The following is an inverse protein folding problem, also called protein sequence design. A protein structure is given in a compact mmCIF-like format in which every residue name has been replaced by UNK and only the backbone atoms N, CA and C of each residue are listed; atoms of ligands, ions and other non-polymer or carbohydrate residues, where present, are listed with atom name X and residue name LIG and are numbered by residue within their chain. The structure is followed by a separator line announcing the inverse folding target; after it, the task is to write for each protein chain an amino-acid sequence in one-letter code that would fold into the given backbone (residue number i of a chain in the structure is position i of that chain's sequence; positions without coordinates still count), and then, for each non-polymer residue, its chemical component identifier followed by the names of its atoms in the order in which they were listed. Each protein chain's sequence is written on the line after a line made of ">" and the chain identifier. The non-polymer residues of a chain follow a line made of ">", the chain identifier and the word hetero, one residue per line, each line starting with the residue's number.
data_IF_826906589856
#
_entry.id   IF_826906589856
#
_cell.length_a   1.000
_cell.length_b   1.000
_cell.length_c   1.000
_cell.angle_alpha   90.00
_cell.angle_beta   90.00
_cell.angle_gamma   90.00
#
_symmetry.space_group_name_H-M   'P 1'
#
loop_
_entity.id
_entity.type
_entity.pdbx_description
1 polymer ?
#
# COMPACT_ATOMS: atom_id res chain seq x y z
N UNK A 1 -14.84 -2.89 11.99
CA UNK A 1 -13.61 -2.85 11.24
C UNK A 1 -12.50 -4.09 11.15
N UNK A 2 -12.16 -4.52 9.72
CA UNK A 2 -12.11 -5.89 9.71
C UNK A 2 -10.46 -6.07 9.90
N UNK A 3 -9.99 -6.62 11.06
CA UNK A 3 -8.98 -6.77 11.91
C UNK A 3 -7.93 -8.25 11.13
N UNK A 4 -8.76 -8.94 10.17
CA UNK A 4 -8.05 -10.18 9.91
C UNK A 4 -7.84 -10.10 8.20
N UNK A 5 -6.92 -10.46 7.10
CA UNK A 5 -6.85 -10.61 5.97
C UNK A 5 -8.31 -11.87 5.77
N UNK A 6 -8.67 -11.90 4.78
CA UNK A 6 -9.23 -13.04 4.13
C UNK A 6 -8.15 -13.43 2.89
N UNK A 7 -8.24 -15.09 3.64
CA UNK A 7 -6.87 -15.90 3.12
C UNK A 7 -7.41 -16.55 1.73
N UNK A 8 -7.40 -16.70 0.30
CA UNK A 8 -7.99 -17.14 -0.71
C UNK A 8 -6.42 -18.12 -1.44
N UNK A 9 -6.73 -19.16 -1.52
CA UNK A 9 -6.65 -20.07 -2.16
C UNK A 9 -6.57 -20.28 -3.64
N UNK A 10 -5.52 -20.10 -4.23
CA UNK A 10 -5.89 -20.41 -5.68
C UNK A 10 -5.17 -21.25 -6.26
N UNK A 11 -5.42 -22.22 -6.96
CA UNK A 11 -4.64 -23.30 -7.46
C UNK A 11 -3.93 -24.19 -6.95
N UNK A 12 -3.86 -24.13 -5.58
CA UNK A 12 -3.25 -25.09 -4.53
C UNK A 12 -3.00 -26.45 -4.98
N UNK A 13 -2.28 -26.99 -4.68
CA UNK A 13 -2.27 -28.41 -4.63
C UNK A 13 -2.61 -28.83 -3.33
N UNK A 14 -2.83 -30.14 -2.94
CA UNK A 14 -3.13 -30.85 -1.81
C UNK A 14 -2.65 -30.78 -0.79
N UNK A 15 -1.12 -30.90 -0.78
CA UNK A 15 -0.26 -30.65 -0.07
C UNK A 15 0.47 -29.24 0.11
N UNK A 16 0.23 -28.45 -0.84
CA UNK A 16 0.14 -26.77 -0.25
C UNK A 16 -1.11 -26.33 0.30
N UNK A 17 -2.24 -26.76 0.15
CA UNK A 17 -3.42 -26.59 1.06
C UNK A 17 -3.11 -27.09 2.50
N UNK A 18 -2.70 -28.24 2.15
CA UNK A 18 -2.11 -28.78 3.92
C UNK A 18 -1.19 -27.93 4.71
N UNK A 19 -0.08 -27.32 4.21
CA UNK A 19 0.77 -26.78 4.27
C UNK A 19 0.21 -25.01 4.79
N UNK A 20 -0.60 -24.73 3.89
CA UNK A 20 -1.31 -23.32 4.25
C UNK A 20 -2.48 -23.88 5.24
N UNK A 21 -2.84 -24.61 5.49
CA UNK A 21 -3.91 -25.60 6.56
C UNK A 21 -3.11 -25.26 7.90
N UNK A 22 -2.03 -25.84 7.80
CA UNK A 22 -1.08 -25.93 9.03
C UNK A 22 -1.08 -24.84 9.82
N UNK A 23 -0.08 -23.96 8.69
CA UNK A 23 0.09 -22.38 8.90
C UNK A 23 -0.80 -21.50 9.89
N UNK A 24 -2.34 -21.92 9.14
CA UNK A 24 -3.54 -21.23 9.39
C UNK A 24 -3.83 -22.31 11.46
N UNK A 25 -3.86 -23.35 11.61
CA UNK A 25 -4.33 -23.85 12.34
C UNK A 25 -3.70 -23.61 13.90
N UNK A 26 -2.71 -23.07 14.35
CA UNK A 26 -2.47 -22.39 15.14
C UNK A 26 -2.92 -21.53 15.40
N UNK A 27 -3.80 -20.06 14.64
CA UNK A 27 -4.02 -18.59 14.60
C UNK A 27 -5.41 -18.85 14.88
N UNK A 28 -6.18 -19.30 15.89
CA UNK A 28 -8.05 -18.87 15.72
C UNK A 28 -8.94 -18.60 14.78
N UNK A 29 -8.72 -19.82 13.60
CA UNK A 29 -9.17 -19.93 12.17
C UNK A 29 -10.48 -20.34 12.99
N UNK A 30 -11.44 -19.47 12.46
CA UNK A 30 -13.16 -19.21 13.02
C UNK A 30 -13.93 -19.50 11.55
N UNK A 31 -13.35 -19.67 10.46
CA UNK A 31 -14.56 -19.65 9.05
C UNK A 31 -13.52 -20.09 7.63
N UNK A 32 -14.29 -21.69 8.09
CA UNK A 32 -13.59 -22.73 6.83
C UNK A 32 -14.87 -22.73 5.63
N UNK A 33 -14.91 -21.70 4.70
CA UNK A 33 -15.77 -21.93 3.91
C UNK A 33 -15.62 -22.11 2.58
N UNK A 34 -16.15 -23.29 1.98
CA UNK A 34 -16.07 -23.79 0.72
C UNK A 34 -17.48 -23.25 0.13
N UNK A 35 -18.28 -22.20 0.98
CA UNK A 35 -19.36 -21.79 0.13
C UNK A 35 -19.17 -20.69 -1.15
N UNK A 36 -19.78 -20.84 -1.99
CA UNK A 36 -19.65 -20.14 -3.10
C UNK A 36 -20.37 -18.61 -2.85
N UNK A 37 -20.94 -18.38 -2.25
CA UNK A 37 -21.63 -17.18 -2.01
C UNK A 37 -21.61 -16.55 -0.27
N UNK A 38 -20.93 -15.58 -0.56
CA UNK A 38 -20.32 -14.60 0.72
C UNK A 38 -20.66 -13.48 0.93
N UNK A 39 -21.03 -12.82 2.12
CA UNK A 39 -21.60 -11.25 2.27
C UNK A 39 -20.69 -10.91 2.83
N UNK A 40 -20.30 -9.44 2.75
CA UNK A 40 -19.28 -8.55 3.82
C UNK A 40 -19.44 -8.71 5.12
N UNK A 41 -20.86 -8.89 5.64
CA UNK A 41 -21.03 -8.69 7.38
C UNK A 41 -20.54 -10.18 7.25
N UNK A 42 -19.91 -11.26 6.91
CA UNK A 42 -19.74 -12.52 7.15
C UNK A 42 -18.17 -12.48 7.72
N UNK A 43 -17.74 -11.60 6.94
CA UNK A 43 -16.31 -11.55 7.03
C UNK A 43 -15.92 -10.51 8.33
N UNK A 44 -16.60 -10.16 9.46
CA UNK A 44 -16.25 -9.44 9.95
C UNK A 44 -16.01 -9.92 11.61
N UNK A 45 -15.93 -11.48 11.52
CA UNK A 45 -15.54 -12.24 12.29
C UNK A 45 -14.49 -13.37 12.71
N UNK A 46 -13.08 -12.74 12.73
CA UNK A 46 -11.71 -13.94 12.83
C UNK A 46 -11.37 -13.92 11.23
N UNK A 47 -10.27 -15.04 11.45
CA UNK A 47 -9.90 -15.30 9.71
C UNK A 47 -10.51 -16.12 8.77
N UNK A 48 -11.32 -15.57 7.95
CA UNK A 48 -11.45 -16.16 6.82
C UNK A 48 -11.15 -16.65 5.55
N UNK A 49 -11.26 -18.40 4.98
CA UNK A 49 -10.22 -18.75 4.20
C UNK A 49 -11.15 -19.38 3.18
N UNK A 50 -10.87 -19.03 2.32
CA UNK A 50 -11.86 -19.49 1.00
C UNK A 50 -11.02 -20.84 -0.19
N UNK A 51 -10.92 -21.36 0.20
CA UNK A 51 -10.33 -23.19 -0.86
C UNK A 51 -10.97 -22.85 -2.29
N UNK A 52 -9.80 -22.23 -3.24
CA UNK A 52 -10.52 -22.45 -4.82
C UNK A 52 -11.31 -21.79 -5.16
N UNK A 53 -10.64 -20.26 -4.88
CA UNK A 53 -11.58 -19.16 -5.27
C UNK A 53 -11.21 -18.80 -6.34
N UNK A 54 -12.82 -18.49 -7.35
CA UNK A 54 -12.44 -18.47 -8.76
C UNK A 54 -12.13 -16.63 -8.63
N UNK A 55 -12.12 -16.35 -9.88
CA UNK A 55 -11.48 -15.05 -10.16
C UNK A 55 -12.61 -13.38 -9.64
N UNK A 56 -13.69 -13.93 -9.61
CA UNK A 56 -15.06 -13.14 -9.78
C UNK A 56 -14.83 -13.20 -8.28
N UNK A 57 -14.95 -14.04 -7.13
CA UNK A 57 -14.97 -13.56 -5.35
C UNK A 57 -13.98 -12.71 -5.34
N UNK A 58 -12.41 -12.99 -6.13
CA UNK A 58 -11.20 -12.17 -5.74
C UNK A 58 -11.88 -10.80 -5.95
N UNK A 59 -12.34 -10.55 -7.46
CA UNK A 59 -12.81 -9.49 -7.56
C UNK A 59 -13.83 -8.64 -6.59
N UNK A 60 -15.09 -9.30 -6.21
CA UNK A 60 -16.00 -9.10 -5.35
C UNK A 60 -15.05 -8.73 -3.70
N UNK A 61 -13.93 -9.37 -3.09
CA UNK A 61 -13.48 -9.15 -1.79
C UNK A 61 -12.51 -7.96 -1.61
N UNK A 62 -12.24 -7.71 -3.13
CA UNK A 62 -11.54 -6.24 -3.67
C UNK A 62 -12.30 -5.45 -3.20
N UNK A 63 -13.34 -5.51 -3.84
CA UNK A 63 -14.37 -4.46 -3.71
C UNK A 63 -15.13 -4.15 -2.52
N UNK A 64 -15.02 -4.74 -1.74
CA UNK A 64 -15.73 -4.73 -0.25
C UNK A 64 -14.50 -4.10 0.72
N UNK A 65 -13.19 -4.10 0.11
CA UNK A 65 -12.37 -3.04 0.99
C UNK A 65 -12.05 -3.53 2.72
N UNK A 66 -12.14 -5.33 2.22
CA UNK A 66 -11.07 -6.36 3.21
C UNK A 66 -9.83 -6.17 2.51
N UNK A 67 -8.88 -6.27 3.65
CA UNK A 67 -7.64 -7.07 3.29
C UNK A 67 -7.64 -8.76 2.79
N UNK A 68 -7.35 -8.72 1.40
CA UNK A 68 -7.51 -9.97 1.13
C UNK A 68 -5.49 -10.84 0.51
N UNK A 69 -5.65 -11.79 0.91
CA UNK A 69 -4.57 -12.46 0.76
C UNK A 69 -4.59 -13.30 -0.26
N UNK A 70 -4.08 -13.30 -1.63
CA UNK A 70 -4.36 -14.60 -2.43
C UNK A 70 -2.96 -15.40 -1.87
N UNK A 71 -2.69 -17.15 -2.05
CA UNK A 71 -1.96 -17.53 -2.13
C UNK A 71 -2.47 -18.36 -3.01
N UNK A 72 -1.22 -18.81 -3.87
CA UNK A 72 -1.06 -19.27 -5.36
C UNK A 72 0.37 -19.90 -5.61
N UNK A 73 -0.04 -20.85 -6.65
CA UNK A 73 1.58 -21.99 -6.68
C UNK A 73 1.04 -21.97 -8.14
N UNK A 74 2.25 -21.38 -8.57
CA UNK A 74 1.95 -20.99 -10.21
C UNK A 74 3.05 -22.61 -11.18
N UNK A 75 2.74 -23.20 -11.78
CA UNK A 75 3.03 -24.31 -12.43
C UNK A 75 3.96 -23.86 -13.46
N UNK A 76 3.79 -23.36 -14.33
CA UNK A 76 4.44 -22.08 -15.52
C UNK A 76 4.25 -20.80 -15.54
N UNK A 77 5.56 -19.94 -16.71
CA UNK A 77 5.71 -18.51 -16.14
C UNK A 77 3.89 -17.81 -16.94
N UNK A 78 3.56 -18.46 -18.03
CA UNK A 78 2.03 -17.76 -18.88
C UNK A 78 1.11 -17.21 -17.97
N UNK A 79 1.17 -18.58 -17.23
CA UNK A 79 0.24 -18.38 -15.71
C UNK A 79 0.88 -17.63 -15.10
N UNK A 80 1.35 -17.67 -14.32
CA UNK A 80 2.09 -16.72 -12.94
C UNK A 80 1.89 -15.11 -14.25
N UNK A 81 2.60 -14.55 -15.16
CA UNK A 81 2.37 -13.48 -15.62
C UNK A 81 0.51 -12.80 -15.91
N UNK A 82 -0.18 -14.24 -15.98
CA UNK A 82 -1.83 -13.71 -16.52
C UNK A 82 -2.23 -13.59 -14.61
N UNK A 83 -1.65 -14.15 -13.94
CA UNK A 83 -2.24 -14.25 -12.51
C UNK A 83 -1.40 -12.27 -11.62
N UNK A 84 -0.15 -12.31 -12.35
CA UNK A 84 0.07 -10.92 -11.45
C UNK A 84 -1.03 -9.86 -12.52
N UNK A 85 -0.95 -9.91 -13.36
CA UNK A 85 -1.73 -8.95 -14.24
C UNK A 85 -3.23 -8.70 -13.01
N UNK A 86 -4.11 -9.69 -13.10
CA UNK A 86 -5.09 -9.88 -12.38
C UNK A 86 -4.93 -9.15 -11.04
N UNK A 87 -3.88 -9.79 -9.90
CA UNK A 87 -3.56 -8.93 -8.70
C UNK A 87 -3.19 -7.46 -9.06
N UNK A 88 -2.56 -7.35 -10.09
CA UNK A 88 -2.41 -5.63 -9.89
C UNK A 88 -3.74 -5.40 -10.06
N UNK A 89 -4.25 -5.50 -11.26
CA UNK A 89 -5.29 -5.00 -11.48
C UNK A 89 -6.50 -4.62 -10.59
N UNK A 90 -7.05 -5.45 -9.87
CA UNK A 90 -7.79 -5.34 -8.65
C UNK A 90 -6.92 -5.00 -7.24
N UNK A 91 -5.65 -4.98 -7.20
CA UNK A 91 -4.79 -4.38 -6.12
C UNK A 91 -4.88 -5.21 -4.89
N UNK A 92 -4.39 -6.83 -5.32
CA UNK A 92 -4.58 -7.36 -4.34
C UNK A 92 -2.89 -7.85 -3.78
N UNK A 93 -3.39 -8.65 -2.28
CA UNK A 93 -2.13 -9.09 -1.57
C UNK A 93 -1.88 -10.69 -2.23
N UNK A 94 -0.50 -11.04 -2.57
CA UNK A 94 -0.38 -11.90 -2.91
C UNK A 94 0.86 -12.63 -2.18
N UNK A 95 1.07 -13.67 -1.63
CA UNK A 95 2.04 -15.50 -0.96
C UNK A 95 1.97 -16.06 -2.54
N UNK A 96 3.55 -16.10 -3.39
CA UNK A 96 3.81 -16.72 -4.28
C UNK A 96 5.09 -18.14 -4.28
N UNK A 97 4.87 -19.05 -4.54
CA UNK A 97 5.78 -19.77 -4.53
C UNK A 97 5.74 -20.50 -2.64
N UNK A 98 5.25 -21.02 -2.84
CA UNK A 98 4.79 -21.89 -0.92
C UNK A 98 6.26 -22.64 -0.91
N UNK A 99 7.27 -22.34 -0.20
CA UNK A 99 8.36 -23.13 -0.10
C UNK A 99 8.51 -24.62 0.04
N UNK A 100 9.12 -25.25 -1.04
CA UNK A 100 9.42 -27.31 -0.51
C UNK A 100 9.00 -26.99 0.65
N UNK A 101 9.00 -28.86 1.59
CA UNK A 101 8.47 -29.17 2.26
C UNK A 101 9.94 -28.98 3.11
N UNK A 102 11.22 -29.09 2.59
CA UNK A 102 12.24 -28.94 3.32
C UNK A 102 12.90 -27.67 3.71
N UNK A 103 12.03 -26.40 3.64
CA UNK A 103 12.58 -25.37 3.43
C UNK A 103 11.77 -24.50 4.63
N UNK A 104 12.03 -23.99 5.63
CA UNK A 104 12.03 -23.27 6.90
C UNK A 104 11.27 -21.74 6.08
N UNK A 105 9.80 -22.03 6.58
CA UNK A 105 8.90 -20.71 5.72
C UNK A 105 8.81 -20.09 7.19
N UNK A 106 9.00 -18.92 6.64
CA UNK A 106 8.42 -17.60 7.29
C UNK A 106 7.08 -16.77 7.00
N UNK A 107 6.06 -17.76 7.22
CA UNK A 107 4.53 -16.94 6.67
C UNK A 107 4.57 -15.66 7.43
N UNK A 108 4.03 -14.59 6.67
CA UNK A 108 3.60 -13.02 7.62
C UNK A 108 3.08 -13.48 9.15
N UNK A 109 2.87 -12.50 9.40
CA UNK A 109 1.54 -12.51 10.81
C UNK A 109 0.48 -12.42 10.58
N UNK A 110 -0.35 -13.32 10.75
CA UNK A 110 -1.96 -12.57 9.92
C UNK A 110 -2.69 -11.62 10.76
N UNK A 111 -2.50 -11.59 12.23
CA UNK A 111 -2.97 -10.76 13.12
C UNK A 111 -2.17 -9.22 12.68
N UNK A 112 -2.81 -8.43 11.77
CA UNK A 112 -3.04 -7.14 11.49
C UNK A 112 -3.05 -6.60 13.24
N UNK A 113 -2.07 -5.96 13.70
CA UNK A 113 -2.00 -4.81 14.62
C UNK A 113 -3.35 -4.25 14.79
N UNK A 114 -4.09 -3.85 15.90
CA UNK A 114 -5.37 -3.08 16.03
C UNK A 114 -4.77 -1.73 15.42
N UNK A 115 -5.41 -0.87 14.53
CA UNK A 115 -5.03 0.37 13.95
C UNK A 115 -4.20 1.37 14.63
N UNK A 116 -2.92 1.17 14.09
CA UNK A 116 -2.00 1.85 14.63
C UNK A 116 -2.48 3.45 14.43
N UNK A 117 -3.05 3.68 13.45
CA UNK A 117 -3.31 5.12 12.91
C UNK A 117 -4.25 5.29 11.89
N UNK A 118 -4.82 6.21 11.50
CA UNK A 118 -5.49 6.76 10.07
C UNK A 118 -5.08 7.12 9.26
N UNK A 119 -5.06 6.72 7.84
CA UNK A 119 -4.48 7.44 6.93
C UNK A 119 -5.99 8.01 5.46
N UNK A 120 -5.56 8.76 5.36
CA UNK A 120 -6.31 9.61 4.62
C UNK A 120 -5.83 8.98 3.15
N UNK A 121 -7.01 8.29 1.79
CA UNK A 121 -6.41 8.11 0.77
C UNK A 121 -7.37 8.56 -0.23
N UNK A 122 -6.56 9.44 -1.23
CA UNK A 122 -7.27 10.29 -2.03
C UNK A 122 -6.28 10.04 -3.48
N UNK A 123 -6.76 8.74 -3.79
CA UNK A 123 -6.86 8.09 -5.17
C UNK A 123 -8.00 8.04 -5.89
N UNK A 124 -8.13 7.94 -7.17
CA UNK A 124 -9.33 8.01 -8.42
C UNK A 124 -9.45 6.73 -9.08
N UNK A 125 -8.05 6.78 -8.86
CA UNK A 125 -7.81 5.03 -9.87
C UNK A 125 -8.23 4.10 -8.89
N UNK A 126 -9.01 3.10 -9.78
CA UNK A 126 -9.31 1.54 -8.96
C UNK A 126 -8.08 0.95 -8.47
N UNK A 127 -7.38 0.81 -9.19
CA UNK A 127 -6.48 -0.24 -8.98
C UNK A 127 -5.33 0.30 -8.27
N UNK A 128 -4.84 1.68 -8.00
CA UNK A 128 -3.80 2.28 -7.44
C UNK A 128 -4.82 2.33 -5.80
N UNK A 129 -5.72 2.81 -5.46
CA UNK A 129 -6.59 3.09 -4.78
C UNK A 129 -6.35 1.31 -3.53
N UNK A 130 -6.82 0.50 -4.18
CA UNK A 130 -6.90 -0.65 -3.91
C UNK A 130 -5.29 -1.08 -3.57
N UNK A 131 -4.58 -1.09 -4.61
CA UNK A 131 -3.03 -1.33 -4.02
C UNK A 131 -3.00 -0.57 -2.87
N UNK A 132 -2.60 0.51 -2.47
CA UNK A 132 -2.25 1.18 -1.29
C UNK A 132 -2.88 0.79 -0.31
N UNK A 133 -4.57 1.01 -0.47
CA UNK A 133 -5.00 -0.04 0.44
C UNK A 133 -5.09 -0.98 1.19
N UNK A 134 -4.60 -1.73 0.66
CA UNK A 134 -4.14 -3.02 0.64
C UNK A 134 -2.70 -3.04 1.43
N UNK A 135 -1.82 -2.72 0.85
CA UNK A 135 -0.44 -2.06 1.75
C UNK A 135 -0.74 -1.22 2.93
N UNK A 136 -1.48 -0.48 2.78
CA UNK A 136 -1.90 0.07 4.30
C UNK A 136 -2.45 -0.67 4.93
N UNK A 137 -3.41 -1.52 4.79
CA UNK A 137 -4.26 -2.43 5.73
C UNK A 137 -2.79 -3.26 6.46
N UNK A 138 -2.18 -4.18 5.34
CA UNK A 138 -0.99 -4.96 6.18
C UNK A 138 -0.07 -4.14 6.65
N UNK A 139 -0.03 -2.92 6.77
CA UNK A 139 0.82 -2.53 7.98
C UNK A 139 0.14 -1.85 9.11
N UNK A 140 -1.30 -2.01 9.32
CA UNK A 140 -2.03 -2.25 10.50
C UNK A 140 -2.34 -0.25 10.47
N UNK A 141 -2.56 -0.07 9.44
CA UNK A 141 -3.66 0.87 9.13
C UNK A 141 -5.07 1.06 9.15
N UNK A 142 -5.58 1.78 9.56
CA UNK A 142 -7.08 2.26 9.31
C UNK A 142 -7.03 2.90 8.03
N UNK A 143 -7.66 2.95 6.59
CA UNK A 143 -7.84 3.72 5.38
C UNK A 143 -8.90 4.38 5.30
N UNK A 144 -9.62 5.39 5.16
CA UNK A 144 -10.28 6.30 4.70
C UNK A 144 -10.23 6.75 3.40
N UNK A 145 -11.11 6.10 2.68
CA UNK A 145 -11.18 6.59 0.89
C UNK A 145 -12.27 7.19 0.39
N UNK A 146 -13.41 7.38 1.20
CA UNK A 146 -14.81 7.60 0.87
C UNK A 146 -15.37 9.12 0.25
N UNK A 147 -14.35 9.46 0.46
CA UNK A 147 -14.24 10.94 -0.16
C UNK A 147 -14.97 11.85 -0.99
N UNK A 148 -15.74 12.53 -1.15
CA UNK A 148 -16.11 12.55 -2.71
C UNK A 148 -15.80 14.46 -3.11
N UNK A 149 -15.18 15.23 -1.85
CA UNK A 149 -14.76 16.54 -2.18
C UNK A 149 -13.67 16.85 -1.44
N UNK A 150 -12.74 17.78 -1.61
CA UNK A 150 -11.79 18.91 -0.49
C UNK A 150 -12.59 19.43 0.85
N UNK A 151 -14.13 19.33 0.90
CA UNK A 151 -14.15 19.50 1.65
C UNK A 151 -15.14 18.87 2.68
N UNK A 152 -15.05 17.57 2.13
CA UNK A 152 -15.27 16.19 2.98
C UNK A 152 -14.13 15.92 3.98
N UNK A 153 -13.22 15.90 3.28
CA UNK A 153 -11.51 15.89 3.40
C UNK A 153 -11.59 16.52 4.82
N UNK A 154 -11.97 17.87 4.24
CA UNK A 154 -11.67 19.27 5.85
C UNK A 154 -12.90 19.01 6.52
N UNK A 155 -13.65 18.72 6.60
CA UNK A 155 -14.76 18.61 7.38
C UNK A 155 -14.20 17.44 8.54
N UNK A 156 -13.72 15.64 7.47
CA UNK A 156 -13.39 15.28 8.36
C UNK A 156 -12.29 15.58 9.50
N UNK A 157 -11.14 16.04 8.81
CA UNK A 157 -9.83 16.58 9.83
C UNK A 157 -10.60 17.90 10.44
N UNK A 158 -10.94 18.53 10.84
CA UNK A 158 -11.53 19.20 11.96
C UNK A 158 -12.67 18.55 12.97
N UNK A 159 -13.26 17.67 12.16
CA UNK A 159 -13.59 16.62 13.83
C UNK A 159 -12.64 15.65 14.17
N UNK A 160 -11.83 15.26 13.88
CA UNK A 160 -10.18 14.32 13.64
C UNK A 160 -9.98 14.69 14.85
N UNK A 161 -9.43 16.20 14.48
CA UNK A 161 -8.41 17.61 15.24
C UNK A 161 -9.36 18.23 16.77
N UNK A 162 -10.76 18.16 16.69
CA UNK A 162 -11.48 17.91 17.81
C UNK A 162 -11.37 16.66 18.81
N UNK A 163 -11.42 15.75 18.27
CA UNK A 163 -11.50 14.22 19.25
C UNK A 163 -9.53 14.03 19.27
N UNK A 164 -8.57 14.71 18.93
CA UNK A 164 -7.12 14.63 18.84
C UNK A 164 -6.83 13.21 18.53
N UNK A 165 -7.35 13.02 17.13
CA UNK A 165 -7.10 11.74 16.29
C UNK A 165 -6.69 12.40 14.97
N UNK A 166 -4.95 12.76 15.44
CA UNK A 166 -4.63 13.03 13.59
C UNK A 166 -4.53 11.79 13.03
N UNK A 167 -4.83 11.70 11.38
CA UNK A 167 -4.49 11.13 10.70
C UNK A 167 -2.79 10.36 10.50
N UNK A 168 -2.25 9.79 10.11
CA UNK A 168 -0.50 9.47 10.17
C UNK A 168 -0.52 10.64 9.05
N UNK A 169 -0.85 10.44 7.96
CA UNK A 169 -0.80 11.42 6.45
C UNK A 169 -1.45 11.34 6.37
N UNK A 170 -1.84 12.01 4.65
CA UNK A 170 -2.71 11.98 3.71
C UNK A 170 -2.23 11.71 2.09
N UNK A 171 -2.26 10.78 1.84
CA UNK A 171 -1.95 10.46 0.43
C UNK A 171 -2.70 11.26 -0.97
N UNK A 172 -2.43 11.93 -1.51
CA UNK A 172 -3.10 12.75 -2.17
C UNK A 172 -2.52 12.78 -3.58
N UNK A 173 -3.65 12.49 -4.31
CA UNK A 173 -3.00 12.22 -5.98
C UNK A 173 -3.39 13.82 -6.81
N UNK A 174 -2.78 14.17 -7.21
CA UNK A 174 -2.50 15.60 -8.30
C UNK A 174 -3.46 15.43 -9.46
N UNK A 175 -3.75 14.43 -9.94
CA UNK A 175 -5.05 14.25 -10.51
C UNK A 175 -5.81 14.09 -10.11
N UNK A 176 -6.58 13.77 -9.33
CA UNK A 176 -7.78 13.47 -8.82
C UNK A 176 -8.84 14.28 -9.25
N UNK A 177 -9.99 13.80 -9.73
CA UNK A 177 -11.09 14.31 -10.45
C UNK A 177 -12.09 14.82 -9.11
N UNK A 178 -12.16 13.79 -8.10
CA UNK A 178 -12.97 13.52 -6.80
C UNK A 178 -12.53 14.99 -6.13
N UNK A 179 -11.44 14.76 -5.95
CA UNK A 179 -10.90 15.82 -4.59
C UNK A 179 -9.91 16.61 -5.39
N UNK A 180 -10.32 18.28 -5.68
CA UNK A 180 -9.77 18.90 -6.37
C UNK A 180 -8.44 19.44 -5.09
N UNK A 181 -7.21 18.71 -5.75
CA UNK A 181 -6.08 19.36 -5.23
C UNK A 181 -5.48 20.45 -4.59
N UNK A 182 -6.04 21.50 -5.15
CA UNK A 182 -5.53 22.98 -5.09
C UNK A 182 -6.72 23.64 -4.21
N UNK A 183 -7.97 23.34 -3.92
CA UNK A 183 -9.15 23.55 -2.84
C UNK A 183 -8.53 23.12 -1.96
N UNK A 184 -8.12 21.96 -1.58
CA UNK A 184 -7.60 21.02 -0.16
C UNK A 184 -6.30 21.78 -0.12
N UNK A 185 -5.51 21.99 -0.65
CA UNK A 185 -4.53 22.36 -0.16
C UNK A 185 -4.71 23.85 0.41
N UNK A 186 -5.70 24.42 -0.29
CA UNK A 186 -5.99 25.45 0.43
C UNK A 186 -6.79 25.62 1.72
N UNK A 187 -7.48 24.83 1.92
CA UNK A 187 -8.02 24.35 3.13
C UNK A 187 -7.22 24.17 4.10
N UNK A 188 -6.12 22.91 3.54
CA UNK A 188 -5.09 22.57 4.52
C UNK A 188 -4.08 23.76 5.12
N UNK A 189 -3.34 24.78 4.31
CA UNK A 189 -3.46 26.01 5.16
C UNK A 189 -4.04 26.43 6.08
N UNK A 190 -5.53 26.59 5.89
CA UNK A 190 -5.98 27.12 6.94
C UNK A 190 -6.15 26.53 8.44
N UNK A 191 -6.24 25.03 8.02
CA UNK A 191 -6.70 23.92 9.24
C UNK A 191 -5.09 23.86 10.11
N UNK A 192 -3.67 23.76 9.40
CA UNK A 192 -2.30 23.76 9.32
C UNK A 192 -2.37 25.24 11.07
N UNK A 193 -3.11 26.13 10.19
CA UNK A 193 -2.45 27.68 11.29
C UNK A 193 -3.42 27.62 12.07
N UNK A 194 -4.48 26.82 12.29
CA UNK A 194 -5.55 27.03 13.44
C UNK A 194 -5.39 26.03 14.23
N UNK A 195 -4.45 24.57 13.88
CA UNK A 195 -4.21 23.48 14.62
C UNK A 195 -2.51 22.98 14.27
N UNK A 196 -1.84 23.50 14.98
CA UNK A 196 -0.39 22.90 15.09
C UNK A 196 0.24 21.78 14.95
N UNK A 197 -0.90 21.23 16.30
CA UNK A 197 -0.37 19.57 16.21
C UNK A 197 -0.76 18.86 15.15
N UNK A 198 -2.05 18.63 14.29
CA UNK A 198 -2.18 18.58 13.39
C UNK A 198 -1.07 18.74 12.14
N UNK A 199 -0.70 19.66 12.03
CA UNK A 199 0.38 20.00 10.87
C UNK A 199 2.01 19.07 11.54
N UNK A 200 2.01 18.88 12.90
CA UNK A 200 2.93 18.57 13.20
C UNK A 200 3.07 16.80 13.19
N UNK A 201 1.44 16.59 13.44
CA UNK A 201 1.87 14.95 13.27
C UNK A 201 1.41 14.14 12.00
N UNK A 202 0.36 15.10 11.03
CA UNK A 202 -0.07 14.90 9.88
C UNK A 202 1.66 15.06 8.70
N UNK A 203 1.68 14.10 8.07
CA UNK A 203 2.57 14.18 6.84
C UNK A 203 1.65 14.04 5.06
N UNK A 204 1.89 14.46 4.39
CA UNK A 204 1.84 14.46 3.05
C UNK A 204 2.47 13.51 1.93
N UNK A 205 1.78 12.32 1.51
CA UNK A 205 2.81 11.75 0.25
C UNK A 205 1.61 12.18 -1.06
N UNK A 206 2.33 13.19 -1.50
CA UNK A 206 1.74 13.60 -2.49
C UNK A 206 2.47 12.78 -3.90
N UNK A 207 1.26 12.16 -4.89
CA UNK A 207 1.40 11.56 -5.98
C UNK A 207 1.19 12.56 -7.44
N UNK A 208 1.55 12.31 -8.73
CA UNK A 208 1.19 12.62 -9.52
C UNK A 208 1.85 12.08 -10.78
N UNK A 209 0.72 11.20 -11.75
CA UNK A 209 1.07 10.91 -13.04
C UNK A 209 1.50 11.98 -14.07
N UNK A 210 3.15 12.18 -14.17
CA UNK A 210 3.21 12.98 -15.28
C UNK A 210 3.25 12.77 -16.76
N UNK A 211 2.53 12.04 -16.87
CA UNK A 211 2.49 11.14 -18.64
C UNK A 211 1.01 11.96 -18.72
N UNK A 212 0.35 12.43 -17.35
CA UNK A 212 -1.50 12.51 -17.28
C UNK A 212 -1.34 14.33 -17.76
N UNK A 213 -2.30 14.64 -19.04
CA UNK A 213 -2.46 16.35 -18.87
C UNK A 213 -3.39 16.42 -17.70
N UNK A 214 -2.77 17.80 -16.99
CA UNK A 214 -3.32 18.09 -16.11
C UNK A 214 -2.51 19.27 -15.30
N UNK A 215 -3.01 19.41 -13.53
CA UNK A 215 -2.29 20.63 -13.11
C UNK A 215 -0.68 21.12 -13.67
N UNK A 216 -0.38 22.46 -13.90
CA UNK A 216 0.43 22.54 -14.30
C UNK A 216 1.48 22.78 -13.03
N UNK A 217 2.31 22.25 -12.81
CA UNK A 217 3.13 22.10 -12.32
C UNK A 217 3.66 23.50 -11.36
N UNK A 218 4.20 24.22 -12.07
CA UNK A 218 4.14 25.87 -11.69
C UNK A 218 3.54 26.26 -11.12
N UNK A 219 2.13 26.05 -10.96
CA UNK A 219 0.82 27.16 -10.26
C UNK A 219 0.84 25.87 -9.34
N UNK A 220 1.03 24.14 -8.81
CA UNK A 220 0.92 23.67 -7.66
C UNK A 220 2.07 23.93 -6.66
N UNK A 221 3.28 24.03 -7.82
CA UNK A 221 4.74 24.27 -6.37
C UNK A 221 4.70 25.25 -5.28
N UNK A 222 4.13 26.08 -5.65
CA UNK A 222 4.06 27.03 -4.33
C UNK A 222 2.85 26.62 -3.50
N UNK A 223 2.03 26.62 -3.62
CA UNK A 223 1.19 26.06 -2.67
C UNK A 223 1.65 24.68 -1.61
N UNK A 224 2.21 23.54 -2.46
CA UNK A 224 2.75 22.13 -2.16
C UNK A 224 3.83 22.16 -1.79
N UNK A 225 4.98 22.89 -1.90
CA UNK A 225 5.99 23.45 -0.77
C UNK A 225 5.86 23.61 0.34
N UNK A 226 4.78 23.99 0.79
CA UNK A 226 4.63 24.18 2.20
C UNK A 226 4.00 23.19 3.12
N UNK A 227 3.27 21.80 2.48
CA UNK A 227 3.41 20.59 2.73
C UNK A 227 4.26 19.40 2.48
N UNK A 228 4.83 19.46 1.10
CA UNK A 228 5.69 18.45 0.94
C UNK A 228 6.97 19.03 0.13
N UNK A 229 8.04 17.82 0.33
CA UNK A 229 9.15 17.93 -0.20
C UNK A 229 9.48 17.23 -1.62
N UNK A 230 8.02 16.36 -1.81
CA UNK A 230 8.48 15.67 -3.60
C UNK A 230 7.22 15.63 -3.60
N UNK A 231 7.42 15.11 -5.16
CA UNK A 231 5.93 14.64 -5.86
C UNK A 231 6.27 12.79 -6.21
N UNK A 232 5.80 12.09 -6.02
CA UNK A 232 5.89 10.38 -6.53
C UNK A 232 5.28 10.79 -7.78
N UNK A 233 5.61 9.63 -8.50
CA UNK A 233 4.97 8.94 -9.64
C UNK A 233 3.74 7.93 -8.86
N UNK A 234 3.03 7.53 -9.24
CA UNK A 234 1.54 6.40 -8.11
C UNK A 234 2.42 5.42 -8.10
N UNK A 235 3.43 4.77 -9.11
CA UNK A 235 4.21 3.54 -8.80
C UNK A 235 5.67 3.60 -7.85
N UNK A 236 5.81 4.47 -8.09
CA UNK A 236 7.09 4.88 -6.64
C UNK A 236 6.68 5.21 -5.72
N UNK A 237 5.20 5.70 -5.32
CA UNK A 237 4.44 5.88 -4.06
C UNK A 237 4.32 4.15 -3.30
N UNK A 238 3.54 3.56 -4.50
CA UNK A 238 3.76 2.35 -3.96
C UNK A 238 4.92 1.21 -3.11
N UNK A 239 6.27 1.31 -4.20
CA UNK A 239 7.41 1.01 -3.60
C UNK A 239 8.12 2.05 -2.06
N UNK A 240 7.09 2.88 -2.37
CA UNK A 240 8.00 4.11 -1.26
C UNK A 240 6.89 3.54 0.24
N UNK A 241 5.66 2.91 0.28
CA UNK A 241 4.86 2.49 0.90
C UNK A 241 5.37 1.23 1.79
N UNK A 242 5.46 0.12 0.45
CA UNK A 242 6.16 -1.40 0.58
C UNK A 242 7.68 -1.43 1.49
N UNK A 243 8.23 -0.33 0.93
CA UNK A 243 9.54 -0.44 1.49
C UNK A 243 9.67 0.23 3.03
N UNK A 244 8.86 1.14 3.17
CA UNK A 244 8.48 1.80 4.91
C UNK A 244 7.34 1.29 5.97
N UNK A 245 6.62 0.79 5.37
CA UNK A 245 5.13 0.17 6.38
C UNK A 245 5.67 -1.45 6.19
N UNK A 246 6.26 -2.24 5.75
CA UNK A 246 5.89 -3.77 5.37
C UNK A 246 7.56 -4.23 5.45
N UNK A 247 8.72 -3.21 5.28
CA UNK A 247 9.83 -3.97 5.27
C UNK A 247 10.54 -3.47 6.69
N UNK A 248 10.19 -2.32 6.98
CA UNK A 248 10.27 -1.60 7.90
C UNK A 248 9.35 -1.94 8.85
N UNK A 249 8.82 -2.19 9.46
CA UNK A 249 7.12 -2.60 10.74
C UNK A 249 7.07 -3.67 11.06
N UNK A 250 7.79 -4.60 10.63
CA UNK A 250 8.09 -6.62 10.86
C UNK A 250 8.48 -6.28 12.42
N UNK A 251 7.83 -5.82 13.13
CA UNK A 251 8.21 -6.19 14.49
C UNK A 251 8.62 -7.46 15.26
N UNK A 252 9.05 -8.23 15.35
CA UNK A 252 9.48 -9.08 17.12
C UNK A 252 10.64 -8.93 16.95
N UNK A 253 11.54 -9.13 15.58
CA UNK A 253 13.36 -8.83 15.92
C UNK A 253 13.28 -8.13 14.50
N UNK A 254 14.21 -7.12 14.49
CA UNK A 254 14.43 -6.37 13.37
C UNK A 254 15.17 -7.76 12.30
N UNK A 255 14.67 -8.79 11.46
CA UNK A 255 15.60 -9.43 10.98
C UNK A 255 16.46 -9.69 10.25
N UNK A 256 17.40 -8.29 10.60
CA UNK A 256 18.50 -7.83 9.65
C UNK A 256 17.81 -6.71 9.10
N UNK A 257 17.91 -5.60 10.33
CA UNK A 257 17.56 -4.55 9.08
C UNK A 257 18.94 -4.32 8.63
N UNK A 258 18.78 -4.45 6.93
CA UNK A 258 20.14 -3.51 6.04
C UNK A 258 19.72 -1.89 6.65
N UNK A 259 20.98 -1.15 6.90
CA UNK A 259 20.91 -0.13 7.05
C UNK A 259 20.33 0.67 5.66
N UNK A 260 20.03 0.12 4.91
CA UNK A 260 19.04 0.68 3.75
C UNK A 260 17.57 1.51 3.70
N UNK A 261 16.86 0.45 4.58
CA UNK A 261 15.71 0.90 4.97
C UNK A 261 15.28 1.59 5.73
N UNK A 262 14.59 2.93 5.21
CA UNK A 262 13.94 3.99 5.82
C UNK A 262 12.88 4.57 5.89
N UNK A 263 12.39 4.72 7.57
CA UNK A 263 10.62 5.17 7.72
C UNK A 263 10.33 5.82 6.40
N UNK A 264 9.19 6.08 7.04
CA UNK A 264 8.30 6.89 6.07
C UNK A 264 8.69 8.85 5.76
N UNK A 265 8.93 8.67 7.30
CA UNK A 265 9.19 10.69 7.62
C UNK A 265 10.55 10.56 6.92
N UNK A 266 11.52 9.84 6.94
CA UNK A 266 12.59 10.27 6.04
C UNK A 266 12.32 10.11 4.41
N UNK A 267 11.41 8.61 3.99
CA UNK A 267 11.28 8.63 2.21
C UNK A 267 10.89 9.97 2.26
N UNK A 268 9.72 10.57 2.79
CA UNK A 268 8.90 11.61 2.18
C UNK A 268 9.28 13.29 2.04
N UNK A 269 11.03 13.32 3.22
CA UNK A 269 11.41 14.26 3.39
C UNK A 269 13.01 14.40 3.48
N UNK A 270 13.31 13.73 2.86
CA UNK A 270 15.18 12.84 2.78
C UNK A 270 15.35 13.87 1.40
N UNK A 271 16.53 14.78 1.58
CA UNK A 271 16.84 15.43 0.05
C UNK A 271 17.49 14.39 -0.79
N UNK A 272 17.96 13.23 -0.35
CA UNK A 272 18.46 12.71 -1.52
C UNK A 272 17.18 11.55 -1.77
N UNK A 273 16.18 11.57 -2.03
CA UNK A 273 15.26 10.04 -2.62
C UNK A 273 15.35 9.91 -3.61
N UNK A 274 16.50 10.23 -4.32
CA UNK A 274 16.86 9.30 -5.67
C UNK A 274 17.29 7.91 -5.54
N UNK A 275 18.14 7.65 -4.07
CA UNK A 275 18.40 6.66 -3.82
C UNK A 275 17.57 5.39 -3.63
N UNK A 276 16.03 5.99 -3.23
CA UNK A 276 15.30 4.69 -3.22
C UNK A 276 15.25 3.33 -4.36
N UNK A 277 15.28 4.10 -5.87
CA UNK A 277 15.12 3.27 -6.71
C UNK A 277 16.55 2.19 -6.75
N UNK A 278 17.87 3.03 -6.37
CA UNK A 278 18.96 2.31 -7.05
C UNK A 278 19.23 1.03 -5.91
N UNK A 279 19.00 1.21 -3.89
CA UNK A 279 19.06 0.02 -3.14
C UNK A 279 17.57 -1.00 -3.00
N UNK A 280 16.80 -0.48 -3.63
CA UNK A 280 15.65 -1.29 -3.46
C UNK A 280 16.11 -3.18 -4.40
N UNK A 281 16.42 -2.97 -5.93
CA UNK A 281 16.75 -4.58 -6.45
C UNK A 281 17.52 -5.50 -5.52
N UNK A 282 18.61 -5.05 -5.23
CA UNK A 282 19.99 -6.11 -4.80
C UNK A 282 19.63 -6.60 -3.22
N UNK A 283 18.31 -5.80 -2.30
CA UNK A 283 18.16 -6.13 -1.10
C UNK A 283 16.57 -7.06 -1.07
N UNK A 284 15.74 -6.79 -2.17
CA UNK A 284 14.57 -7.81 -2.70
C UNK A 284 15.28 -8.82 -2.98
N UNK A 285 16.26 -9.00 -4.30
CA UNK A 285 16.54 -10.26 -4.68
C UNK A 285 17.20 -10.98 -2.88
N UNK A 286 17.98 -10.15 -2.41
CA UNK A 286 18.22 -10.79 -1.06
C UNK A 286 16.91 -11.91 0.07
N UNK A 287 15.81 -11.31 -0.35
CA UNK A 287 14.72 -11.01 0.19
C UNK A 287 14.30 -12.39 0.35
N UNK A 288 13.89 -12.15 -1.31
CA UNK A 288 13.34 -13.42 -1.74
C UNK A 288 14.20 -14.72 -1.85
N UNK A 289 15.74 -15.07 -1.83
CA UNK A 289 16.67 -15.72 -1.98
C UNK A 289 16.74 -17.10 -0.13
N UNK A 290 15.56 -15.55 0.73
CA UNK A 290 15.85 -15.80 2.50
C UNK A 290 14.29 -16.93 2.03
N UNK A 291 13.31 -16.89 1.52
CA UNK A 291 12.12 -17.86 1.52
C UNK A 291 11.34 -16.77 2.21
N UNK A 292 11.20 -15.69 2.34
CA UNK A 292 10.27 -14.52 3.53
C UNK A 292 9.66 -14.63 2.40
N UNK A 293 8.17 -15.09 2.81
CA UNK A 293 7.01 -14.65 1.57
C UNK A 293 6.44 -13.69 2.18
N UNK A 294 6.81 -12.91 1.43
CA UNK A 294 5.52 -11.28 1.74
C UNK A 294 4.35 -11.03 0.66
N UNK A 295 3.15 -10.57 1.20
CA UNK A 295 2.52 -10.25 0.28
C UNK A 295 2.12 -9.67 -0.91
N UNK A 296 3.28 -8.68 -0.71
CA UNK A 296 3.55 -7.45 -2.44
C UNK A 296 5.26 -7.57 -2.85
N UNK A 297 5.48 -8.95 -2.30
CA UNK A 297 7.62 -8.90 -2.86
C UNK A 297 7.01 -9.30 -4.54
N UNK A 298 5.89 -9.76 -4.94
CA UNK A 298 5.66 -10.01 -6.20
C UNK A 298 5.60 -8.41 -7.55
N UNK A 299 4.76 -7.05 -6.34
CA UNK A 299 4.93 -6.34 -7.40
C UNK A 299 6.68 -5.50 -7.33
N UNK A 300 7.54 -5.87 -7.44
CA UNK A 300 8.78 -5.45 -7.47
C UNK A 300 8.83 -5.92 -8.89
N UNK A 301 8.46 -7.27 -9.10
CA UNK A 301 8.67 -7.35 -10.83
C UNK A 301 8.22 -6.72 -11.55
N UNK A 302 7.19 -5.96 -11.24
CA UNK A 302 6.52 -5.36 -11.87
C UNK A 302 6.88 -3.88 -12.11
N UNK A 303 7.39 -3.40 -10.85
CA UNK A 303 7.70 -1.98 -10.37
C UNK A 303 9.36 -1.41 -10.51
N UNK A 304 10.02 -2.86 -11.29
CA UNK A 304 11.60 -2.66 -11.76
C UNK A 304 11.85 -1.83 -11.94
N UNK A 305 10.96 -1.84 -13.12
CA UNK A 305 11.15 -1.16 -14.67
C UNK A 305 10.49 0.57 -14.59
N UNK A 306 9.97 0.63 -13.31
CA UNK A 306 9.27 2.29 -13.47
C UNK A 306 9.41 3.06 -12.16
N UNK A 307 10.75 2.60 -11.46
CA UNK A 307 11.37 3.67 -10.53
C UNK A 307 11.91 4.48 -11.31
N UNK A 308 11.88 6.25 -10.39
CA UNK A 308 13.07 7.19 -10.71
C UNK A 308 11.90 8.19 -11.30
N UNK A 309 10.32 7.81 -11.48
CA UNK A 309 9.60 8.72 -12.29
C UNK A 309 8.90 10.51 -11.79
N UNK A 310 9.60 10.35 -10.32
CA UNK A 310 9.04 11.88 -9.60
C UNK A 310 9.88 12.90 -10.09
N UNK A 311 9.16 13.85 -9.02
CA UNK A 311 9.77 14.90 -8.93
C UNK A 311 10.60 16.02 -7.43
N UNK A 312 11.31 16.26 -7.02
CA UNK A 312 11.90 16.75 -6.37
C UNK A 312 11.03 17.98 -5.86
N UNK A 313 10.71 18.84 -4.67
CA UNK A 313 10.43 20.12 -4.67
C UNK A 313 11.68 21.12 -4.25
N UNK A 314 12.71 21.50 -4.78
CA UNK A 314 13.68 21.64 -4.65
C UNK A 314 13.36 23.64 -4.72
N UNK A 315 14.28 24.31 -3.48
CA UNK A 315 14.22 25.70 -3.28
C UNK A 315 14.58 26.08 -4.43
N UNK A 316 15.20 26.03 -5.85
CA UNK A 316 16.12 26.66 -6.83
C UNK A 316 15.02 26.59 -7.80
N UNK A 317 14.71 27.62 -8.49
CA UNK A 317 13.68 28.02 -9.72
C UNK A 317 14.21 27.07 -10.98
N UNK A 318 15.53 26.28 -11.14
CA UNK A 318 16.33 25.74 -12.13
C UNK A 318 16.71 24.79 -12.27
N UNK A 319 16.58 24.25 -13.62
CA UNK A 319 16.31 22.72 -14.57
C UNK A 319 15.63 21.71 -13.34
N UNK A 320 14.79 21.57 -14.37
CA UNK A 320 13.72 19.97 -14.65
C UNK A 320 15.22 19.27 -15.04
N UNK A 321 15.77 18.33 -14.37
CA UNK A 321 15.97 17.03 -15.59
C UNK A 321 15.16 16.02 -14.96
N UNK A 322 13.57 15.85 -15.94
CA UNK A 322 13.65 14.38 -15.85
C UNK A 322 14.66 13.64 -16.15
N UNK A 323 14.79 12.58 -15.12
CA UNK A 323 15.76 11.58 -14.92
C UNK A 323 15.52 10.64 -15.58
N UNK A 324 16.75 11.00 -16.87
CA UNK A 324 16.71 10.84 -17.87
C UNK A 324 16.66 9.21 -18.02
N UNK A 325 16.05 8.28 -18.63
CA UNK A 325 15.87 6.73 -18.85
C UNK A 325 16.72 6.71 -19.92
N UNK A 326 17.70 5.95 -19.41
CA UNK A 326 18.88 5.02 -19.39
C UNK A 326 19.37 3.78 -19.15
#
# INVERSE_FOLDING_TARGET
>A
MYSNPVIVAHQLSAGDEALLRYWMQDRAVRHWSGQAIVRPGDLARGLNYFPAAGERLLMDLAGWMVPVLVVARFHNEPERQRMQAVLFEHGLAALWELPGPEQDVCFPGLDIPDAQAQVYLLEDDRCLRNLYRQILHFAGYSVRADFQSARDVRLCLEQDARADRYPAFILLNLDSGRVVPMELLGDLDGLFRQSPELRAQTSLLVVKDFERPGLEFATVEHALRKHARRIFHPHEALLVLLEALLLHAADGEPLIIPAAFRDLQELLYAPEANRLVTTAPPLFHTLRLRNRILPFIWLYDRLEKLGGQGATLTTTPSAWKQLDTT
#
